data_IF_393043946025
#
_entry.id   IF_393043946025
#
_cell.length_a   1.000
_cell.length_b   1.000
_cell.length_c   1.000
_cell.angle_alpha   90.00
_cell.angle_beta   90.00
_cell.angle_gamma   90.00
#
_symmetry.space_group_name_H-M   'P 1'
#
loop_
_entity.id
_entity.type
_entity.pdbx_description
1 polymer ?
#
# COMPACT_ATOMS: atom_id res chain seq x y z
N UNK A 1 -9.63 -0.88 1.26
CA UNK A 1 -10.35 -1.59 2.11
C UNK A 1 -11.66 -0.64 2.76
N UNK A 2 -12.52 -0.18 2.50
CA UNK A 2 -13.30 0.48 2.76
C UNK A 2 -14.68 -0.25 3.35
N UNK A 3 -15.06 0.82 4.84
CA UNK A 3 -16.89 0.63 5.97
C UNK A 3 -16.51 0.09 6.88
N UNK A 4 -15.08 -0.51 7.09
CA UNK A 4 -14.88 -0.89 8.79
C UNK A 4 -15.18 -0.12 9.46
N UNK A 5 -15.25 1.46 9.60
CA UNK A 5 -15.57 2.60 10.88
C UNK A 5 -17.17 2.18 10.67
N UNK A 6 -17.57 2.03 9.31
CA UNK A 6 -19.34 1.83 9.10
C UNK A 6 -19.45 0.43 9.91
N UNK A 7 -18.86 -0.37 9.66
CA UNK A 7 -19.10 -2.06 10.12
C UNK A 7 -19.20 -1.68 11.65
N UNK A 8 -18.38 -1.18 12.57
CA UNK A 8 -18.11 -1.10 13.46
C UNK A 8 -19.38 -0.71 14.27
N UNK A 9 -19.46 0.86 13.73
CA UNK A 9 -20.77 1.62 14.32
C UNK A 9 -21.96 0.89 14.35
N UNK A 10 -22.66 0.09 13.16
CA UNK A 10 -24.05 -0.14 13.10
C UNK A 10 -23.74 -1.36 14.03
N UNK A 11 -22.89 -1.49 14.59
CA UNK A 11 -22.49 -3.04 16.11
C UNK A 11 -22.70 -2.16 17.42
N UNK A 12 -22.29 -0.85 17.03
CA UNK A 12 -22.25 -0.42 18.23
C UNK A 12 -20.60 -0.92 19.21
N UNK A 13 -19.61 -0.94 17.90
CA UNK A 13 -18.14 -1.45 18.43
C UNK A 13 -17.59 0.03 18.07
N UNK A 14 -16.45 0.63 18.63
CA UNK A 14 -15.19 1.11 18.67
C UNK A 14 -15.08 0.92 16.99
N UNK A 15 -14.45 2.16 16.58
CA UNK A 15 -13.75 2.06 14.72
C UNK A 15 -12.35 1.19 14.56
N UNK A 16 -11.41 1.04 15.84
CA UNK A 16 -10.65 0.20 15.68
C UNK A 16 -10.75 -1.65 15.49
N UNK A 17 -12.37 -1.87 16.13
CA UNK A 17 -12.40 -3.25 16.02
C UNK A 17 -12.91 -3.01 14.40
N UNK A 18 -13.75 -2.55 14.05
CA UNK A 18 -13.60 -2.37 12.43
C UNK A 18 -12.38 -2.79 11.51
N UNK A 19 -11.33 -2.05 11.73
CA UNK A 19 -9.70 -2.39 11.61
C UNK A 19 -8.96 -3.52 11.82
N UNK A 20 -9.79 -3.67 12.81
CA UNK A 20 -9.17 -5.35 13.40
C UNK A 20 -9.87 -6.18 12.31
N UNK A 21 -10.97 -6.86 12.33
CA UNK A 21 -12.10 -7.48 11.79
C UNK A 21 -11.86 -7.12 9.97
N UNK A 22 -11.27 -6.32 9.62
CA UNK A 22 -10.88 -5.82 8.35
C UNK A 22 -9.77 -6.17 7.96
N UNK A 23 -9.01 -6.24 8.44
CA UNK A 23 -7.63 -7.02 8.83
C UNK A 23 -7.57 -8.56 8.44
N UNK A 24 -8.21 -9.50 9.48
CA UNK A 24 -8.75 -10.70 9.54
C UNK A 24 -8.88 -10.73 8.30
N UNK A 25 -10.24 -10.05 7.60
CA UNK A 25 -10.66 -10.99 6.63
C UNK A 25 -9.79 -10.55 5.06
N UNK A 26 -8.87 -9.42 4.97
CA UNK A 26 -7.62 -9.50 4.10
C UNK A 26 -6.69 -10.42 4.67
N UNK A 27 -6.49 -11.05 5.73
CA UNK A 27 -5.49 -12.33 5.97
C UNK A 27 -5.84 -13.50 4.74
N UNK A 28 -7.71 -13.61 5.19
CA UNK A 28 -8.03 -14.94 4.46
C UNK A 28 -7.90 -14.68 2.76
N UNK A 29 -8.42 -13.42 2.37
CA UNK A 29 -8.01 -13.09 1.22
C UNK A 29 -6.67 -13.46 0.39
N UNK A 30 -5.83 -12.60 1.39
CA UNK A 30 -4.12 -13.39 0.99
C UNK A 30 -4.02 -14.66 0.19
N UNK A 31 -4.57 -15.47 1.87
CA UNK A 31 -4.43 -16.68 1.40
C UNK A 31 -4.96 -17.46 0.51
N UNK A 32 -6.44 -16.98 0.33
CA UNK A 32 -7.04 -17.72 -0.24
C UNK A 32 -6.90 -17.41 -2.11
N UNK A 33 -5.66 -16.15 -2.14
CA UNK A 33 -5.23 -15.82 -3.23
C UNK A 33 -4.46 -16.31 -3.89
N UNK A 34 -3.28 -16.39 -2.80
CA UNK A 34 -2.21 -17.27 -2.85
C UNK A 34 -2.65 -18.93 -3.69
N UNK A 35 -3.25 -19.32 -2.84
CA UNK A 35 -3.79 -21.22 -3.02
C UNK A 35 -4.56 -20.74 -4.55
N UNK A 36 -5.25 -19.97 -5.21
CA UNK A 36 -5.77 -19.46 -6.25
C UNK A 36 -5.11 -19.50 -7.71
N UNK A 37 -3.80 -19.09 -6.95
CA UNK A 37 -2.55 -19.09 -8.06
C UNK A 37 -2.88 -17.50 -8.99
N UNK A 38 -3.11 -16.14 -7.62
CA UNK A 38 -3.26 -15.11 -7.98
C UNK A 38 -2.12 -14.53 -8.35
N UNK A 39 -1.43 -13.78 -9.33
CA UNK A 39 -0.17 -13.54 -9.37
C UNK A 39 0.19 -12.24 -8.06
N UNK A 40 -0.69 -11.25 -8.62
CA UNK A 40 -1.14 -9.90 -8.35
C UNK A 40 -2.42 -9.34 -7.09
N UNK A 41 -2.64 -8.96 -6.10
CA UNK A 41 -3.36 -8.45 -5.30
C UNK A 41 -3.12 -7.35 -4.58
N UNK A 42 -3.72 -6.29 -5.15
CA UNK A 42 -3.41 -4.65 -4.18
C UNK A 42 -4.59 -4.92 -3.54
N UNK A 43 -4.65 -4.13 -1.87
CA UNK A 43 -4.87 -3.86 -0.86
C UNK A 43 -4.83 -2.56 -0.87
N UNK A 44 -5.89 -1.82 -1.64
CA UNK A 44 -6.13 -0.22 -1.10
C UNK A 44 -6.16 -0.10 0.83
N UNK A 45 -5.27 0.03 1.57
CA UNK A 45 -4.94 0.18 2.95
C UNK A 45 -5.16 1.29 3.43
N UNK A 46 -4.74 2.61 2.96
CA UNK A 46 -4.09 3.55 3.10
C UNK A 46 -4.29 4.78 2.49
N UNK A 47 -5.67 5.65 2.42
CA UNK A 47 -5.84 6.69 1.16
C UNK A 47 -4.95 7.79 1.63
N UNK A 48 -4.34 8.95 0.59
CA UNK A 48 -4.06 10.39 0.92
C UNK A 48 -5.26 10.95 1.48
N UNK A 49 -6.35 10.63 1.12
CA UNK A 49 -7.72 11.64 1.92
C UNK A 49 -7.58 11.27 3.36
N UNK A 50 -7.42 10.11 4.39
CA UNK A 50 -7.31 9.61 5.81
C UNK A 50 -6.61 10.41 6.35
N UNK A 51 -5.12 10.98 5.82
CA UNK A 51 -4.90 11.81 6.62
C UNK A 51 -5.44 13.21 6.93
N UNK A 52 -6.64 13.69 6.69
CA UNK A 52 -7.61 14.32 6.93
C UNK A 52 -8.70 14.08 8.18
N UNK A 53 -8.15 12.94 8.43
CA UNK A 53 -8.88 12.34 9.85
C UNK A 53 -8.34 12.70 11.10
N UNK A 54 -8.95 12.36 12.50
CA UNK A 54 -9.33 12.57 13.85
C UNK A 54 -7.42 12.19 13.88
N UNK A 55 -6.33 13.07 14.56
CA UNK A 55 -5.05 12.74 14.66
C UNK A 55 -4.74 11.35 15.37
N UNK A 56 -5.38 11.38 16.51
CA UNK A 56 -5.76 9.97 17.14
C UNK A 56 -5.81 8.70 16.56
N UNK A 57 -6.73 8.62 15.50
CA UNK A 57 -7.06 7.35 14.50
C UNK A 57 -6.01 7.42 13.81
N UNK A 58 -5.75 8.64 13.04
CA UNK A 58 -4.61 7.99 12.19
C UNK A 58 -3.31 7.30 13.11
N UNK A 59 -2.84 8.23 14.36
CA UNK A 59 -1.84 7.17 14.60
C UNK A 59 -2.04 5.99 15.36
N UNK A 60 -3.46 5.64 15.65
CA UNK A 60 -3.73 4.54 15.96
C UNK A 60 -3.68 3.06 15.12
N UNK A 61 -3.81 3.78 13.74
CA UNK A 61 -4.03 3.27 12.31
C UNK A 61 -2.52 3.03 12.21
N UNK A 62 -1.58 3.73 12.45
CA UNK A 62 -0.66 3.76 12.06
C UNK A 62 0.34 2.95 12.87
N UNK A 63 0.41 2.48 14.73
CA UNK A 63 0.78 1.87 15.41
C UNK A 63 0.16 0.35 14.89
N UNK A 64 -1.35 0.24 14.15
CA UNK A 64 -2.08 -0.95 14.26
C UNK A 64 -0.97 -1.47 12.63
N UNK A 65 -0.73 -0.87 11.47
CA UNK A 65 0.16 -1.09 10.64
C UNK A 65 1.58 -1.91 11.24
N UNK A 66 2.18 -1.26 12.01
CA UNK A 66 3.39 -1.71 12.34
C UNK A 66 3.19 -2.98 13.15
N UNK A 67 1.99 -3.21 14.12
CA UNK A 67 2.00 -4.28 14.56
C UNK A 67 1.48 -6.02 13.54
N UNK A 68 0.98 -5.35 12.61
CA UNK A 68 0.25 -6.31 11.69
C UNK A 68 1.47 -6.65 11.03
N UNK A 69 2.64 -5.72 10.20
CA UNK A 69 4.09 -6.17 9.72
C UNK A 69 4.81 -7.25 10.38
N UNK A 70 4.72 -6.87 11.92
CA UNK A 70 5.25 -7.57 12.46
C UNK A 70 5.10 -9.04 12.84
N UNK A 71 3.43 -9.22 12.97
CA UNK A 71 2.80 -10.26 13.10
C UNK A 71 2.58 -11.67 12.00
N UNK A 72 2.37 -10.27 10.50
CA UNK A 72 1.98 -11.14 9.39
C UNK A 72 3.33 -11.83 8.54
N UNK A 73 4.35 -11.00 8.77
CA UNK A 73 5.47 -11.24 7.97
C UNK A 73 5.97 -12.11 8.00
N UNK A 74 5.75 -13.04 9.20
CA UNK A 74 6.58 -14.56 9.47
C UNK A 74 5.42 -15.92 8.49
N UNK A 75 3.94 -15.20 8.22
CA UNK A 75 3.01 -16.17 7.87
C UNK A 75 3.16 -16.11 6.47
N UNK A 76 3.45 -14.33 6.00
CA UNK A 76 3.50 -14.42 4.34
C UNK A 76 4.89 -14.98 3.66
N UNK A 77 5.74 -14.88 4.51
CA UNK A 77 7.09 -15.87 4.16
C UNK A 77 6.73 -16.98 3.72
N UNK A 78 6.05 -17.69 5.14
CA UNK A 78 5.86 -19.20 4.68
C UNK A 78 4.77 -19.68 3.33
N UNK A 79 3.83 -18.78 3.13
CA UNK A 79 3.21 -19.05 2.37
C UNK A 79 3.33 -18.60 0.75
N UNK A 80 4.81 -17.69 1.01
CA UNK A 80 5.88 -17.24 -0.66
C UNK A 80 5.17 -15.99 -1.01
N UNK A 81 4.58 -15.21 -0.09
CA UNK A 81 4.13 -14.19 -0.79
C UNK A 81 5.25 -12.94 -0.93
N UNK A 82 5.52 -12.48 -1.68
CA UNK A 82 6.08 -11.32 -2.08
C UNK A 82 5.38 -10.18 -1.55
N UNK A 83 6.13 -8.96 -0.81
CA UNK A 83 5.14 -8.02 -0.66
C UNK A 83 5.46 -6.75 -1.43
N UNK A 84 4.81 -5.63 -2.00
CA UNK A 84 5.61 -4.24 -2.52
C UNK A 84 4.24 -3.31 -1.59
N UNK A 85 4.67 -2.23 -1.30
CA UNK A 85 4.26 -0.99 -1.41
C UNK A 85 4.72 0.11 -2.31
N UNK A 86 3.04 0.66 -2.66
CA UNK A 86 2.98 1.87 -3.52
C UNK A 86 2.47 2.99 -2.37
N UNK A 87 2.70 3.94 -3.26
CA UNK A 87 1.92 5.60 -2.70
C UNK A 87 3.14 6.45 -1.94
N UNK A 88 2.80 7.63 -1.23
CA UNK A 88 3.66 8.74 -0.37
C UNK A 88 4.14 7.83 0.78
N UNK A 89 5.02 7.36 0.38
CA UNK A 89 5.87 6.21 1.74
C UNK A 89 6.72 7.04 2.51
N UNK A 90 6.96 8.15 2.04
CA UNK A 90 7.56 9.16 2.93
C UNK A 90 6.96 10.03 3.54
N UNK A 91 5.54 9.95 3.38
CA UNK A 91 4.30 10.73 4.66
C UNK A 91 4.22 9.92 5.51
N UNK A 92 4.47 8.44 5.73
CA UNK A 92 4.50 7.92 6.62
C UNK A 92 5.50 7.77 7.88
N UNK A 93 4.69 7.69 8.83
CA UNK A 93 5.74 7.50 10.49
C UNK A 93 7.03 7.10 10.23
N UNK A 94 8.18 7.29 10.50
CA UNK A 94 9.66 6.76 10.54
C UNK A 94 9.27 4.91 10.70
N UNK A 95 8.65 4.82 11.98
CA UNK A 95 8.55 3.55 12.63
C UNK A 95 8.00 2.90 11.17
N UNK A 96 6.89 2.71 10.69
CA UNK A 96 5.78 2.51 9.94
C UNK A 96 6.96 1.75 8.72
N UNK A 97 7.44 2.91 8.29
CA UNK A 97 9.14 3.13 6.97
C UNK A 97 9.61 2.21 7.27
N UNK A 98 10.51 1.87 8.58
CA UNK A 98 11.58 0.63 9.02
C UNK A 98 10.86 -0.45 8.93
N UNK A 99 10.13 -0.37 9.48
CA UNK A 99 8.90 -1.89 9.06
C UNK A 99 8.55 -2.32 7.93
N UNK A 100 8.04 -1.73 7.24
CA UNK A 100 7.58 -1.94 5.78
C UNK A 100 9.38 -2.33 4.89
N UNK A 101 10.07 -1.57 5.04
CA UNK A 101 11.49 -1.67 4.45
C UNK A 101 12.06 -3.29 5.02
N UNK A 102 12.19 -3.36 6.21
CA UNK A 102 12.13 -4.68 6.93
C UNK A 102 11.30 -6.50 6.32
N UNK A 103 9.84 -5.67 6.36
CA UNK A 103 9.35 -6.72 5.75
C UNK A 103 9.30 -7.15 4.55
N UNK A 104 9.31 -6.44 3.97
CA UNK A 104 9.97 -5.66 1.74
C UNK A 104 10.98 -6.82 1.67
N UNK A 105 12.09 -6.56 2.75
CA UNK A 105 13.43 -7.21 2.75
C UNK A 105 13.67 -8.81 3.00
N UNK A 106 12.40 -9.34 4.10
CA UNK A 106 12.24 -10.63 4.41
C UNK A 106 11.65 -11.27 2.92
N UNK A 107 10.68 -10.73 2.72
CA UNK A 107 9.83 -11.42 1.72
C UNK A 107 10.28 -11.44 0.29
N UNK A 108 10.99 -10.50 -0.05
CA UNK A 108 12.12 -10.50 -1.50
C UNK A 108 11.88 -11.45 -2.50
N UNK A 109 12.28 -12.34 -1.74
CA UNK A 109 13.22 -13.71 -2.89
C UNK A 109 11.74 -14.51 -2.68
N UNK A 110 10.65 -14.47 -2.43
CA UNK A 110 9.16 -15.06 -2.73
C UNK A 110 8.85 -14.79 -3.95
N UNK A 111 8.53 -15.59 -4.74
CA UNK A 111 7.92 -15.86 -6.14
C UNK A 111 6.20 -16.16 -6.52
N UNK A 112 5.65 -16.37 -5.17
CA UNK A 112 4.02 -16.45 -5.20
C UNK A 112 3.20 -15.43 -5.65
N UNK A 113 2.46 -15.45 -4.88
CA UNK A 113 1.52 -13.82 -4.75
C UNK A 113 2.24 -12.62 -4.52
N UNK A 114 2.60 -11.70 -5.38
CA UNK A 114 2.97 -10.33 -5.00
C UNK A 114 1.53 -9.53 -4.42
N UNK A 115 1.79 -9.24 -2.87
CA UNK A 115 0.70 -8.85 -2.06
C UNK A 115 1.90 -7.13 -2.63
N UNK A 116 0.40 -6.63 -2.93
CA UNK A 116 0.59 -4.39 -3.04
C UNK A 116 -0.04 -3.43 -2.52
N UNK A 117 0.71 -3.23 -1.21
CA UNK A 117 -0.32 -2.49 0.04
C UNK A 117 -0.19 -0.99 -0.78
N UNK A 118 -1.25 -0.68 -0.91
CA UNK A 118 -1.43 0.81 -1.28
C UNK A 118 -1.83 1.79 0.00
N UNK A 119 -0.67 2.68 0.39
CA UNK A 119 -0.35 3.22 1.38
C UNK A 119 -0.27 4.58 1.39
N UNK A 120 -0.57 5.85 2.16
CA UNK A 120 -0.49 7.10 1.28
C UNK A 120 -1.03 7.15 0.15
N UNK A 121 -1.90 6.65 -0.57
CA UNK A 121 -1.89 6.62 -1.89
C UNK A 121 -3.58 6.94 -2.84
N UNK A 122 -3.39 7.72 -3.42
CA UNK A 122 -4.58 8.07 -4.43
C UNK A 122 -4.10 8.23 -5.76
N UNK A 123 -5.25 7.41 -6.83
CA UNK A 123 -4.74 7.82 -8.15
C UNK A 123 -4.49 9.26 -8.96
N UNK A 124 -5.29 10.34 -8.27
CA UNK A 124 -4.78 11.49 -8.63
C UNK A 124 -3.90 12.46 -8.35
N UNK A 125 -3.27 11.91 -7.42
CA UNK A 125 -2.15 12.04 -7.02
C UNK A 125 -0.65 11.37 -7.25
N UNK A 126 -0.79 9.82 -8.02
CA UNK A 126 -0.01 9.41 -8.61
C UNK A 126 0.07 10.11 -9.98
N UNK A 127 -0.93 10.12 -10.26
CA UNK A 127 -0.98 11.03 -12.06
C UNK A 127 -0.12 12.53 -12.29
N UNK A 128 -0.42 13.16 -10.66
CA UNK A 128 0.21 14.33 -10.47
C UNK A 128 1.67 14.38 -10.17
N UNK A 129 2.38 13.06 -9.51
CA UNK A 129 3.28 13.13 -9.49
C UNK A 129 4.31 12.70 -10.53
N UNK A 130 3.49 11.58 -11.37
CA UNK A 130 4.43 11.17 -12.65
C UNK A 130 4.42 12.12 -13.87
N UNK A 131 3.40 13.39 -13.80
CA UNK A 131 3.32 14.37 -14.77
C UNK A 131 4.80 15.48 -14.43
N UNK A 132 4.72 15.31 -13.00
CA UNK A 132 5.70 16.40 -12.20
C UNK A 132 7.11 16.13 -13.11
N UNK A 133 7.26 14.68 -12.80
CA UNK A 133 8.49 13.88 -12.45
C UNK A 133 8.98 14.05 -14.15
N UNK A 134 8.26 13.97 -15.09
CA UNK A 134 8.23 13.63 -16.50
C UNK A 134 8.86 15.18 -17.09
N UNK A 135 8.13 16.02 -16.43
CA UNK A 135 8.09 17.88 -16.93
C UNK A 135 8.97 18.13 -16.38
N UNK A 136 9.76 17.93 -14.99
CA UNK A 136 11.40 17.46 -14.60
C UNK A 136 12.46 17.12 -15.18
N UNK A 137 12.12 16.24 -16.29
CA UNK A 137 12.99 15.78 -16.83
C UNK A 137 13.10 16.72 -18.23
N UNK A 138 11.99 17.12 -18.82
CA UNK A 138 11.87 18.19 -20.16
C UNK A 138 12.26 19.28 -19.59
N UNK A 139 12.27 19.99 -18.58
CA UNK A 139 12.65 21.27 -18.06
C UNK A 139 14.29 20.69 -18.22
N UNK A 140 14.68 19.66 -17.78
CA UNK A 140 16.40 19.34 -17.80
C UNK A 140 17.03 19.10 -18.80
N UNK A 141 16.31 19.27 -20.20
CA UNK A 141 16.65 18.70 -21.37
C UNK A 141 16.99 17.04 -21.39
N UNK A 142 16.48 16.10 -20.13
CA UNK A 142 16.63 14.90 -20.39
C UNK A 142 15.99 13.76 -21.35
N UNK A 143 14.72 14.60 -21.53
CA UNK A 143 13.55 14.00 -22.22
C UNK A 143 12.98 15.10 -23.14
N UNK A 144 12.72 14.67 -24.82
CA UNK A 144 12.18 15.46 -25.87
C UNK A 144 10.29 15.37 -25.24
N UNK A 145 9.66 16.47 -25.50
CA UNK A 145 8.27 16.56 -25.13
C UNK A 145 7.95 15.23 -26.29
N UNK A 146 8.35 15.57 -27.33
CA UNK A 146 8.01 13.90 -28.31
C UNK A 146 7.91 12.45 -27.78
N UNK A 147 8.95 12.69 -26.85
CA UNK A 147 9.19 11.30 -26.18
C UNK A 147 7.92 10.94 -25.34
N UNK A 148 7.18 11.54 -24.69
CA UNK A 148 6.27 11.43 -23.40
C UNK A 148 4.81 10.74 -24.22
N UNK A 149 5.55 8.99 -23.96
CA UNK A 149 4.40 8.37 -24.58
C UNK A 149 3.61 7.61 -23.67
N UNK A 150 2.67 6.64 -23.56
CA UNK A 150 1.87 5.85 -22.58
C UNK A 150 2.94 5.42 -21.62
N UNK A 151 3.90 4.25 -22.77
CA UNK A 151 4.83 3.80 -22.16
C UNK A 151 5.83 4.61 -20.83
N UNK A 152 6.21 5.71 -21.38
CA UNK A 152 7.06 6.32 -20.58
C UNK A 152 6.06 6.97 -19.38
N UNK A 153 5.17 7.10 -19.48
CA UNK A 153 4.07 7.80 -18.61
C UNK A 153 4.22 6.61 -17.45
N UNK A 154 3.51 5.41 -17.65
CA UNK A 154 3.84 3.97 -17.19
C UNK A 154 4.83 3.86 -16.53
N UNK A 155 6.13 4.04 -16.77
CA UNK A 155 7.71 3.79 -16.08
C UNK A 155 7.68 4.74 -14.82
N UNK A 156 7.03 5.61 -14.95
CA UNK A 156 6.57 7.30 -13.79
C UNK A 156 5.67 6.39 -12.75
N UNK A 157 4.70 6.05 -13.17
CA UNK A 157 3.94 5.18 -12.00
C UNK A 157 4.54 4.50 -11.03
N UNK A 158 3.50 4.41 -9.82
CA UNK A 158 4.44 3.65 -8.90
C UNK A 158 4.35 2.00 -8.76
N UNK A 159 3.91 1.55 -9.72
CA UNK A 159 3.30 0.43 -10.04
C UNK A 159 4.37 -0.07 -11.32
N UNK A 160 5.38 0.82 -11.90
CA UNK A 160 6.02 0.45 -12.81
C UNK A 160 6.71 -0.89 -12.59
N UNK A 161 7.66 -1.66 -13.28
CA UNK A 161 8.49 -2.74 -13.09
C UNK A 161 9.37 -2.71 -14.01
#
# INVERSE_FOLDING_TARGET
MDGNGRWARQRNLPRVEGHRTGAESARVIIRTAGELGIKYLTLYAFSVENWNRPKDEVDSLMKYLVHYLKTQTPELNKNNVRLQVIGQIYRLPEPVQEHLKKSMATLSRNNGLTLIMALSYGGRTEIVEAVRTIAAKVRAGEMDPAEITEQVFAQHLYTRN
#
